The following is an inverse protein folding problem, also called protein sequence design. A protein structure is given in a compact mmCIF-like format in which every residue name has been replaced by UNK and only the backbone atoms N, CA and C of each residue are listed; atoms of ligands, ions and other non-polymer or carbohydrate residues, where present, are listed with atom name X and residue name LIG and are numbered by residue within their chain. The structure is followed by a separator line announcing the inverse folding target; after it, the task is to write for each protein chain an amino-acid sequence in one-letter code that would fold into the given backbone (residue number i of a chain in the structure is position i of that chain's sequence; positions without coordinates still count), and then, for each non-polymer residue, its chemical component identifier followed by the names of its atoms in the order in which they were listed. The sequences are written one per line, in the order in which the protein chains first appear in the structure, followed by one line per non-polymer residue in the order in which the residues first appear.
data_IF_498951347055
#
_entry.id   IF_498951347055
#
_cell.length_a   1.000
_cell.length_b   1.000
_cell.length_c   1.000
_cell.angle_alpha   90.00
_cell.angle_beta   90.00
_cell.angle_gamma   90.00
#
_symmetry.space_group_name_H-M   'P 1'
#
loop_
_entity.id
_entity.type
_entity.pdbx_description
1 polymer ?
#
# COMPACT_ATOMS: atom_id res chain seq x y z
N UNK A 1 20.30 1.02 21.89
CA UNK A 1 19.46 0.04 21.78
C UNK A 1 18.83 -0.84 20.51
N UNK A 2 19.28 -1.43 20.43
CA UNK A 2 18.92 -2.19 18.63
C UNK A 2 17.11 -2.46 19.04
N UNK A 3 16.01 -1.37 18.33
CA UNK A 3 14.81 -1.78 18.25
C UNK A 3 14.56 -2.72 17.10
N UNK A 4 15.07 -3.77 17.15
CA UNK A 4 14.62 -4.52 16.19
C UNK A 4 13.01 -4.91 15.81
N UNK A 5 12.94 -4.18 14.55
CA UNK A 5 11.70 -4.40 14.35
C UNK A 5 11.16 -5.51 14.09
N UNK A 6 10.36 -6.12 14.32
CA UNK A 6 9.23 -7.60 13.85
C UNK A 6 8.36 -7.19 12.63
N UNK A 7 8.82 -8.20 12.23
CA UNK A 7 7.72 -8.16 10.63
C UNK A 7 7.03 -9.55 10.79
N UNK A 8 5.40 -9.10 10.95
CA UNK A 8 4.66 -10.29 11.02
C UNK A 8 2.94 -10.54 10.31
N UNK A 9 2.48 -11.30 10.33
CA UNK A 9 0.67 -10.72 10.40
C UNK A 9 0.27 -10.09 11.22
N UNK A 10 -0.67 -9.33 10.51
CA UNK A 10 -1.62 -9.13 12.08
C UNK A 10 -3.06 -9.47 12.07
N UNK A 11 -3.78 -9.82 12.79
CA UNK A 11 -4.82 -10.91 13.39
C UNK A 11 -5.88 -10.03 13.34
N UNK A 12 -7.43 -10.31 13.28
CA UNK A 12 -8.47 -9.76 13.02
C UNK A 12 -8.37 -8.93 14.63
N UNK A 13 -8.20 -9.78 15.67
CA UNK A 13 -8.30 -9.30 16.89
C UNK A 13 -7.37 -8.07 16.96
N UNK A 14 -6.47 -7.28 16.00
CA UNK A 14 -5.63 -6.80 17.04
C UNK A 14 -5.97 -5.22 15.82
N UNK A 15 -6.62 -5.81 15.25
CA UNK A 15 -7.21 -4.46 14.27
C UNK A 15 -8.06 -3.35 14.72
N UNK A 16 -7.77 -2.52 15.88
CA UNK A 16 -8.65 -1.65 16.56
C UNK A 16 -7.56 -0.11 16.72
N UNK A 17 -8.22 1.24 16.75
CA UNK A 17 -7.56 2.34 16.98
C UNK A 17 -6.21 1.73 17.83
N UNK A 18 -6.32 1.48 19.17
CA UNK A 18 -5.00 1.25 19.66
C UNK A 18 -3.88 0.74 18.81
N UNK A 19 -4.13 -0.19 17.78
CA UNK A 19 -3.03 -0.42 17.33
C UNK A 19 -2.12 0.72 16.05
N UNK A 20 -3.03 1.48 16.24
CA UNK A 20 -2.43 2.94 15.12
C UNK A 20 -2.00 3.82 16.38
N UNK A 21 -2.00 4.20 17.13
CA UNK A 21 -1.62 5.24 18.65
C UNK A 21 -0.28 5.82 18.32
N UNK A 22 0.57 4.94 17.98
CA UNK A 22 1.51 5.50 17.27
C UNK A 22 2.31 5.71 15.81
N UNK A 23 1.21 5.39 15.36
CA UNK A 23 1.24 5.88 13.30
C UNK A 23 1.19 7.40 13.19
N UNK A 24 1.90 7.22 12.26
CA UNK A 24 2.35 9.08 11.89
C UNK A 24 1.95 9.13 10.30
N UNK A 25 0.46 9.30 9.57
CA UNK A 25 0.43 9.49 8.48
C UNK A 25 0.26 10.90 8.58
N UNK A 26 1.65 11.26 8.24
CA UNK A 26 1.39 12.48 7.53
C UNK A 26 2.66 12.54 6.58
N UNK A 27 2.05 13.29 5.14
CA UNK A 27 3.03 13.24 3.94
C UNK A 27 3.17 15.03 3.12
N UNK A 28 4.34 15.63 3.45
CA UNK A 28 4.15 17.03 2.08
C UNK A 28 4.20 16.72 0.96
N UNK A 29 3.24 16.86 -0.22
CA UNK A 29 3.38 16.50 -1.38
C UNK A 29 4.20 17.92 -1.86
N UNK A 30 4.95 18.07 -2.60
CA UNK A 30 5.24 19.16 -3.29
C UNK A 30 5.24 18.85 -5.10
N UNK A 31 5.38 18.00 -5.31
CA UNK A 31 5.32 17.54 -6.51
C UNK A 31 4.17 15.95 -6.74
N UNK A 32 3.68 15.91 -7.89
CA UNK A 32 2.73 15.01 -8.41
C UNK A 32 2.82 14.30 -9.85
N UNK A 33 2.69 13.00 -10.46
CA UNK A 33 2.63 12.80 -11.56
C UNK A 33 1.20 12.59 -11.66
N UNK A 34 0.81 13.49 -13.35
CA UNK A 34 -0.33 13.71 -13.56
C UNK A 34 -0.33 13.33 -15.18
N UNK A 35 -1.61 12.71 -15.56
CA UNK A 35 -2.00 12.22 -16.84
C UNK A 35 -2.62 13.19 -17.34
N UNK A 36 -1.40 13.57 -18.43
CA UNK A 36 -1.80 14.54 -19.75
C UNK A 36 -1.87 14.07 -21.09
N UNK A 37 -2.98 13.50 -21.54
CA UNK A 37 -3.18 13.04 -22.71
C UNK A 37 -2.73 11.36 -22.64
N UNK A 38 -1.66 10.49 -23.30
CA UNK A 38 -1.17 9.74 -22.90
C UNK A 38 0.08 9.48 -22.16
N UNK A 39 0.63 10.91 -21.54
CA UNK A 39 2.15 10.96 -21.06
C UNK A 39 1.82 11.26 -19.46
N UNK A 40 2.85 10.84 -18.76
CA UNK A 40 2.50 11.17 -17.12
C UNK A 40 3.92 12.39 -16.91
N UNK A 41 3.15 13.01 -16.50
CA UNK A 41 3.74 14.65 -16.14
C UNK A 41 3.82 15.37 -14.60
N UNK A 42 5.41 15.34 -14.40
CA UNK A 42 5.18 15.85 -12.99
C UNK A 42 4.76 17.30 -13.05
N UNK A 43 3.54 17.66 -12.25
CA UNK A 43 3.67 18.85 -11.75
C UNK A 43 3.84 19.35 -10.10
N UNK A 44 4.10 20.26 -10.17
CA UNK A 44 4.47 21.10 -8.83
C UNK A 44 2.77 21.68 -8.15
N UNK A 45 2.73 20.97 -6.90
CA UNK A 45 1.82 20.94 -6.21
C UNK A 45 2.11 21.34 -4.49
N UNK A 46 0.95 21.46 -3.54
CA UNK A 46 1.09 22.05 -2.64
C UNK A 46 0.50 21.12 -1.31
N UNK A 47 0.69 20.01 -1.09
CA UNK A 47 -0.11 19.28 -0.35
C UNK A 47 0.12 18.54 1.11
N UNK A 48 -1.00 18.71 1.98
CA UNK A 48 -0.52 17.92 2.89
C UNK A 48 -1.76 17.03 3.05
N UNK A 49 -1.00 15.08 3.03
CA UNK A 49 -1.93 14.37 3.27
C UNK A 49 -1.90 13.87 4.40
N UNK A 50 -3.29 13.80 5.36
CA UNK A 50 -2.50 13.33 6.74
C UNK A 50 -4.02 12.72 7.11
N UNK A 51 -3.91 11.74 7.85
CA UNK A 51 -5.52 10.92 8.11
C UNK A 51 -6.06 11.78 9.41
N UNK A 52 -7.22 11.71 9.44
CA UNK A 52 -8.07 11.91 10.64
C UNK A 52 -8.07 10.45 11.33
N UNK A 53 -9.73 10.22 12.40
CA UNK A 53 -9.78 9.91 13.23
C UNK A 53 -10.30 8.83 12.49
N UNK A 54 -11.44 9.45 11.32
CA UNK A 54 -12.16 8.88 10.74
C UNK A 54 -11.71 7.68 9.76
N UNK A 55 -10.72 8.36 9.34
CA UNK A 55 -9.38 7.74 7.58
C UNK A 55 -9.07 6.88 8.76
N UNK A 56 -8.49 6.90 9.97
CA UNK A 56 -7.84 5.38 10.39
C UNK A 56 -9.32 4.60 10.70
N UNK A 57 -10.59 5.01 11.08
CA UNK A 57 -11.69 3.65 11.45
C UNK A 57 -12.59 3.45 9.96
N UNK A 58 -12.24 4.10 9.00
CA UNK A 58 -12.01 3.46 7.64
C UNK A 58 -11.03 2.72 7.28
N UNK A 59 -9.67 2.84 7.11
CA UNK A 59 -8.84 1.88 7.23
C UNK A 59 -8.94 0.46 7.94
N UNK A 60 -9.36 0.53 9.01
CA UNK A 60 -9.66 -0.57 9.91
C UNK A 60 -10.58 -1.62 8.98
N UNK A 61 -11.73 -0.69 9.12
CA UNK A 61 -12.98 -1.53 8.26
C UNK A 61 -12.52 -2.16 7.03
N UNK A 62 -11.69 -1.55 6.47
CA UNK A 62 -10.69 -1.79 5.19
C UNK A 62 -9.96 -3.44 5.09
N UNK A 63 -9.37 -2.63 6.21
CA UNK A 63 -8.51 -4.22 6.95
C UNK A 63 -8.54 -5.42 7.61
N UNK A 64 -10.08 -5.17 8.40
CA UNK A 64 -11.10 -6.26 8.41
C UNK A 64 -11.81 -7.18 7.85
N UNK A 65 -12.52 -6.43 6.88
CA UNK A 65 -12.25 -7.08 5.42
C UNK A 65 -12.05 -7.71 4.30
N UNK A 66 -10.26 -7.16 4.43
CA UNK A 66 -9.45 -8.06 4.02
C UNK A 66 -9.26 -9.40 4.13
N UNK A 67 -9.14 -9.81 5.47
CA UNK A 67 -9.00 -10.76 6.14
C UNK A 67 -9.97 -12.03 6.62
N UNK A 68 -11.16 -10.93 5.95
CA UNK A 68 -12.31 -11.75 6.54
C UNK A 68 -12.67 -12.20 4.85
N UNK A 69 -12.12 -11.78 3.78
CA UNK A 69 -12.40 -12.05 2.72
C UNK A 69 -10.77 -13.07 2.15
N UNK A 70 -10.18 -13.43 2.82
CA UNK A 70 -9.26 -14.36 2.81
C UNK A 70 -7.70 -13.88 2.18
N UNK A 71 -7.65 -12.41 2.56
CA UNK A 71 -6.73 -11.57 2.18
C UNK A 71 -5.83 -11.59 3.77
N UNK A 72 -4.89 -11.12 3.15
CA UNK A 72 -3.47 -10.94 4.30
C UNK A 72 -2.98 -9.34 4.74
N UNK A 73 -3.03 -9.48 6.12
CA UNK A 73 -2.30 -7.95 6.64
C UNK A 73 -0.74 -7.96 7.09
N UNK A 74 0.42 -7.54 6.92
CA UNK A 74 1.37 -7.25 7.79
C UNK A 74 1.51 -6.61 7.90
N UNK A 75 2.28 -6.50 9.49
CA UNK A 75 3.09 -5.49 9.87
C UNK A 75 4.30 -5.67 10.61
N UNK A 76 4.84 -4.36 10.66
CA UNK A 76 6.13 -3.68 10.87
C UNK A 76 5.97 -3.39 12.47
N UNK A 77 6.59 -3.81 13.49
CA UNK A 77 6.15 -3.34 15.16
C UNK A 77 7.67 -3.00 15.37
N UNK A 78 7.77 -1.91 16.10
CA UNK A 78 8.46 -1.43 17.28
C UNK A 78 7.92 -1.56 18.80
N UNK A 79 8.39 -3.17 19.32
CA UNK A 79 7.56 -3.10 20.35
C UNK A 79 6.12 -3.49 20.14
N UNK A 80 4.77 -3.06 20.91
CA UNK A 80 3.70 -2.99 20.62
C UNK A 80 2.79 -2.36 19.22
N UNK A 81 4.17 -1.29 18.96
CA UNK A 81 3.23 -0.03 18.08
C UNK A 81 3.45 -0.44 16.76
N UNK A 82 2.50 -0.70 15.81
CA UNK A 82 2.89 -1.07 14.36
C UNK A 82 3.35 0.61 13.64
N UNK A 83 5.01 0.13 13.10
CA UNK A 83 4.98 1.55 12.44
C UNK A 83 5.03 1.13 10.79
N UNK A 84 4.78 0.36 10.06
CA UNK A 84 4.50 0.19 8.65
C UNK A 84 3.20 -1.37 8.81
N UNK A 85 2.35 -0.97 7.55
CA UNK A 85 1.35 -1.96 6.99
C UNK A 85 1.82 -2.11 5.78
N UNK A 86 1.13 -3.23 5.12
CA UNK A 86 0.84 -3.46 4.03
C UNK A 86 -0.36 -4.95 3.95
N UNK A 87 -1.15 -4.90 3.42
CA UNK A 87 -2.60 -5.88 3.07
C UNK A 87 -2.55 -5.87 1.25
N UNK A 88 -2.75 -7.06 0.96
CA UNK A 88 -3.12 -7.88 0.24
C UNK A 88 -4.30 -8.56 -0.37
N UNK A 89 -5.68 -8.29 -0.92
CA UNK A 89 -7.14 -8.23 -1.27
C UNK A 89 -6.57 -10.31 -1.41
N UNK A 90 -7.57 -10.90 -1.19
CA UNK A 90 -7.92 -12.13 -0.78
C UNK A 90 -8.29 -12.54 -2.23
N UNK A 91 -9.13 -12.03 -2.77
CA UNK A 91 -10.01 -11.76 -4.25
C UNK A 91 -8.84 -11.50 -5.74
N UNK A 92 -8.84 -12.83 -6.35
CA UNK A 92 -8.57 -12.50 -8.13
C UNK A 92 -8.86 -11.10 -8.53
N UNK A 93 -7.93 -10.60 -9.38
CA UNK A 93 -7.88 -8.86 -10.07
C UNK A 93 -7.76 -9.74 -11.50
N UNK A 94 -8.15 -9.30 -12.63
CA UNK A 94 -8.13 -8.87 -14.09
C UNK A 94 -8.42 -10.57 -14.67
N UNK A 95 -8.96 -10.64 -15.73
CA UNK A 95 -9.40 -11.59 -16.66
C UNK A 95 -9.31 -12.93 -16.36
N UNK A 96 -7.59 -13.43 -16.14
CA UNK A 96 -7.88 -14.78 -15.99
C UNK A 96 -7.19 -14.64 -14.31
N UNK A 97 -7.84 -13.74 -13.57
CA UNK A 97 -7.09 -14.27 -12.32
C UNK A 97 -5.61 -13.64 -11.71
N UNK A 98 -5.05 -12.56 -12.82
CA UNK A 98 -3.56 -12.99 -12.78
C UNK A 98 -3.09 -12.24 -11.66
N UNK A 99 -3.67 -11.01 -10.89
CA UNK A 99 -2.85 -10.00 -10.37
C UNK A 99 -3.54 -10.34 -8.60
N UNK A 100 -2.89 -10.25 -7.60
CA UNK A 100 -3.18 -10.23 -6.57
C UNK A 100 -2.91 -8.63 -6.16
N UNK A 101 -4.29 -7.86 -5.69
CA UNK A 101 -4.30 -6.25 -5.61
C UNK A 101 -3.19 -5.87 -3.92
N UNK A 102 -2.47 -5.24 -4.16
CA UNK A 102 -2.05 -4.65 -3.25
C UNK A 102 -2.38 -3.34 -2.70
N UNK A 103 -3.54 -3.08 -1.83
CA UNK A 103 -4.27 -2.61 -0.91
C UNK A 103 -3.70 -1.49 -0.57
N UNK A 104 -3.28 -1.68 0.56
CA UNK A 104 -2.10 -0.72 1.01
C UNK A 104 -0.85 -1.04 1.46
N UNK A 105 0.20 0.03 1.67
CA UNK A 105 1.31 -0.02 1.89
C UNK A 105 1.49 1.63 2.67
N UNK A 106 1.32 1.50 3.73
CA UNK A 106 2.66 2.56 4.38
C UNK A 106 3.23 2.50 5.61
N UNK A 107 4.09 3.38 5.41
CA UNK A 107 5.48 3.53 6.75
C UNK A 107 4.48 4.71 7.67
N UNK A 108 4.99 4.75 8.86
CA UNK A 108 4.75 5.51 10.12
C UNK A 108 5.91 6.57 9.46
N UNK A 109 5.50 8.18 9.65
CA UNK A 109 6.38 9.26 9.21
C UNK A 109 7.81 8.86 9.94
N UNK A 110 7.76 8.54 10.99
CA UNK A 110 8.79 8.47 11.41
C UNK A 110 10.30 7.68 11.61
N UNK A 111 9.63 6.39 10.99
CA UNK A 111 10.14 5.56 10.39
C UNK A 111 10.71 5.25 9.06
N UNK A 112 10.00 6.16 8.17
CA UNK A 112 10.88 6.32 6.69
C UNK A 112 12.00 6.24 6.85
N UNK A 113 12.59 5.80 5.01
CA UNK A 113 13.58 5.65 4.40
C UNK A 113 14.50 4.74 5.53
N UNK A 114 14.12 4.17 6.22
CA UNK A 114 14.59 2.47 6.98
C UNK A 114 14.52 1.30 5.92
N UNK A 115 13.83 1.57 5.12
CA UNK A 115 13.67 -0.07 4.00
C UNK A 115 12.31 -0.67 4.72
N UNK A 116 11.38 -0.46 5.47
CA UNK A 116 10.46 -1.10 5.86
C UNK A 116 9.13 -1.17 5.31
N UNK A 117 8.68 -0.38 4.32
CA UNK A 117 8.30 -0.42 3.40
C UNK A 117 8.56 -1.25 2.07
N UNK A 118 10.07 -1.19 1.63
CA UNK A 118 10.20 -2.50 0.35
C UNK A 118 10.18 -3.73 1.18
N UNK A 119 10.19 -3.90 2.74
CA UNK A 119 10.28 -5.05 3.30
C UNK A 119 9.36 -5.86 3.39
N UNK A 120 8.69 -4.70 3.82
CA UNK A 120 6.57 -5.56 3.14
C UNK A 120 5.65 -5.59 2.19
N UNK A 121 6.27 -4.80 1.25
CA UNK A 121 6.32 -4.77 -0.34
C UNK A 121 6.51 -6.74 -0.79
N UNK A 122 7.92 -6.81 -0.13
CA UNK A 122 8.17 -8.63 -0.14
C UNK A 122 7.61 -9.30 -0.04
N UNK A 123 7.25 -8.91 1.54
CA UNK A 123 6.50 -9.68 2.24
C UNK A 123 5.21 -9.79 1.32
N UNK A 124 4.37 -9.13 1.24
CA UNK A 124 3.31 -9.10 0.49
C UNK A 124 3.20 -9.51 -1.49
N UNK A 125 4.50 -9.49 -2.50
CA UNK A 125 4.52 -10.21 -3.10
C UNK A 125 4.89 -11.53 -3.06
N UNK A 126 5.42 -12.28 -1.50
CA UNK A 126 5.60 -13.75 -1.38
C UNK A 126 4.30 -14.13 -1.06
N UNK A 127 3.39 -13.41 -0.32
CA UNK A 127 1.98 -14.09 -0.05
C UNK A 127 1.00 -14.15 -1.23
N UNK A 128 1.19 -13.55 -2.36
CA UNK A 128 0.31 -13.36 -3.42
C UNK A 128 1.19 -14.14 -3.92
N UNK A 129 2.26 -14.52 -4.61
CA UNK A 129 2.66 -15.96 -5.48
C UNK A 129 2.58 -17.04 -4.42
N UNK A 130 2.63 -17.03 -3.05
CA UNK A 130 2.02 -18.70 -2.70
C UNK A 130 -0.03 -18.95 -2.40
N UNK A 131 -0.07 -17.51 -3.18
CA UNK A 131 -1.97 -17.60 -3.34
C UNK A 131 -1.65 -18.03 -4.46
N UNK A 132 -1.04 -17.66 -5.51
CA UNK A 132 -1.38 -18.10 -6.41
C UNK A 132 -1.35 -17.46 -7.96
N UNK A 133 -0.60 -15.94 -7.25
CA UNK A 133 -0.98 -14.95 -8.01
C UNK A 133 0.32 -14.91 -8.92
N UNK A 134 0.03 -14.17 -9.77
CA UNK A 134 1.40 -14.05 -11.13
C UNK A 134 1.99 -12.54 -10.87
N UNK A 135 0.75 -11.63 -11.00
CA UNK A 135 1.56 -10.08 -10.44
C UNK A 135 1.24 -9.51 -9.27
N UNK A 136 2.04 -8.70 -8.74
CA UNK A 136 1.01 -7.53 -7.64
C UNK A 136 0.19 -6.61 -8.90
N UNK A 137 -1.15 -5.91 -8.56
CA UNK A 137 -1.44 -5.00 -8.42
C UNK A 137 -1.56 -3.72 -7.91
N UNK A 138 -1.04 -2.47 -8.33
CA UNK A 138 -0.93 -1.19 -7.57
C UNK A 138 -1.43 -0.01 -8.05
N UNK A 139 -2.80 0.72 -7.31
CA UNK A 139 -3.37 1.82 -7.80
C UNK A 139 -2.18 2.58 -6.88
N UNK A 140 -1.02 2.84 -7.52
CA UNK A 140 -0.23 4.35 -7.20
C UNK A 140 -0.89 5.91 -6.94
N UNK A 141 -0.40 6.17 -5.25
CA UNK A 141 -0.37 7.40 -5.06
C UNK A 141 0.27 8.13 -6.14
N UNK A 142 0.01 9.55 -6.41
CA UNK A 142 0.27 10.36 -7.70
C UNK A 142 1.43 11.25 -7.11
N UNK A 143 1.93 11.71 -5.47
CA UNK A 143 2.85 11.93 -5.20
C UNK A 143 4.27 11.15 -5.51
N UNK A 144 5.28 12.33 -6.03
CA UNK A 144 6.33 12.29 -6.74
C UNK A 144 7.29 10.83 -5.79
N UNK A 145 7.35 10.74 -4.35
CA UNK A 145 7.42 9.74 -3.64
C UNK A 145 7.75 8.18 -3.63
N UNK A 146 5.54 8.55 -3.96
CA UNK A 146 5.22 6.88 -4.09
C UNK A 146 5.55 6.49 -5.43
N UNK A 147 5.30 7.07 -6.48
CA UNK A 147 5.97 6.61 -7.86
C UNK A 147 7.24 6.34 -7.94
N UNK A 148 8.46 7.13 -7.26
CA UNK A 148 10.06 6.37 -7.32
C UNK A 148 9.97 5.10 -6.67
N UNK A 149 9.66 5.05 -5.45
CA UNK A 149 9.33 4.28 -4.52
C UNK A 149 9.00 2.73 -5.40
N UNK A 150 8.15 3.02 -5.61
CA UNK A 150 7.21 1.53 -6.42
C UNK A 150 7.72 1.32 -7.84
N UNK A 151 8.69 2.32 -8.43
CA UNK A 151 9.16 2.23 -10.02
C UNK A 151 10.46 1.75 -9.05
N UNK A 152 11.29 2.10 -8.17
CA UNK A 152 12.80 1.31 -7.67
C UNK A 152 12.42 -0.17 -7.26
N UNK A 153 11.05 -0.52 -6.99
CA UNK A 153 10.98 -1.85 -6.78
C UNK A 153 11.04 -2.32 -8.05
N UNK A 154 10.84 -2.12 -9.36
CA UNK A 154 10.36 -2.76 -10.64
C UNK A 154 9.30 -2.82 -11.28
N UNK A 155 8.09 -1.54 -10.60
CA UNK A 155 6.53 -1.88 -10.84
C UNK A 155 6.88 -1.17 -12.43
N UNK A 156 6.23 -1.48 -12.84
CA UNK A 156 5.55 -1.17 -14.41
C UNK A 156 4.29 -0.55 -14.81
N UNK A 157 4.08 -0.23 -15.64
CA UNK A 157 2.74 0.10 -15.73
C UNK A 157 1.42 -0.96 -16.04
N UNK A 158 0.76 -1.56 -15.37
CA UNK A 158 -0.37 -2.63 -15.29
C UNK A 158 -1.24 -2.64 -17.34
N UNK A 159 -0.81 -3.86 -17.43
CA UNK A 159 -1.59 -4.22 -18.69
C UNK A 159 -2.77 -4.50 -19.07
N UNK A 160 -3.43 -4.46 -17.54
CA UNK A 160 -4.76 -4.73 -17.23
C UNK A 160 -5.19 -4.01 -15.78
N UNK A 161 -5.36 -2.20 -16.78
CA UNK A 161 -5.68 -1.72 -15.96
C UNK A 161 -7.36 -1.99 -15.64
N UNK A 162 -7.42 -1.88 -13.79
CA UNK A 162 -8.97 -2.14 -13.14
C UNK A 162 -9.65 -1.09 -13.65
N UNK A 163 -10.67 -0.88 -13.83
CA UNK A 163 -12.02 0.05 -14.00
C UNK A 163 -12.22 0.50 -12.73
N UNK A 164 -12.66 -0.42 -11.66
CA UNK A 164 -13.15 -0.03 -10.69
C UNK A 164 -12.38 0.95 -9.67
N UNK A 165 -11.10 0.57 -10.13
CA UNK A 165 -9.87 1.49 -9.12
C UNK A 165 -9.22 2.85 -10.11
N UNK A 166 -9.57 2.37 -11.23
CA UNK A 166 -9.70 3.63 -12.21
C UNK A 166 -11.13 4.70 -12.14
N UNK A 167 -11.94 4.20 -11.61
CA UNK A 167 -13.41 5.17 -11.63
C UNK A 167 -13.04 5.34 -10.00
N UNK A 168 -12.31 5.01 -8.77
CA UNK A 168 -12.14 5.33 -7.61
C UNK A 168 -11.36 6.25 -7.16
N UNK A 169 -10.38 5.83 -8.26
CA UNK A 169 -8.94 7.02 -7.57
C UNK A 169 -8.60 7.22 -8.79
N UNK A 170 -8.84 7.98 -9.75
CA UNK A 170 -8.75 8.55 -11.18
C UNK A 170 -7.40 9.05 -11.35
N UNK A 171 -6.95 9.39 -10.53
CA UNK A 171 -5.62 10.83 -10.25
C UNK A 171 -4.36 9.18 -9.70
N UNK A 172 -4.42 7.69 -9.41
CA UNK A 172 -3.82 7.13 -9.35
C UNK A 172 -3.51 6.50 -10.52
N UNK A 173 -2.09 6.16 -10.27
CA UNK A 173 -1.41 5.38 -11.65
C UNK A 173 -1.42 4.05 -11.46
N UNK A 174 -1.94 3.06 -12.53
CA UNK A 174 -2.25 1.58 -12.42
C UNK A 174 -0.69 1.06 -12.62
N UNK A 175 -0.26 0.24 -11.50
CA UNK A 175 1.32 -0.25 -11.82
C UNK A 175 0.70 -1.91 -11.70
N UNK A 176 1.52 -2.88 -12.33
CA UNK A 176 2.06 -4.03 -12.03
C UNK A 176 3.41 -4.29 -11.30
N UNK A 177 3.63 -5.83 -10.60
CA UNK A 177 4.87 -5.89 -10.38
C UNK A 177 4.90 -7.49 -10.49
N UNK A 178 5.30 -7.91 -11.82
CA UNK A 178 5.48 -9.01 -11.79
C UNK A 178 6.16 -10.13 -10.55
N UNK A 179 5.73 -11.42 -10.19
CA UNK A 179 5.45 -12.23 -8.84
C UNK A 179 6.54 -13.50 -9.53
#
# INVERSE_FOLDING_TARGET
MDDTLIYRKIEMEELKLELFRKFQRRQNVDRQLQKQGDAWVEQPVSLVEEWSKEDYEFLLTCLQDTIREGGVVFGAFEGNAVKGFASVSGNPLGYAGTYRDLTSLHVSRDMRGRGIGTRLFHLAAGWALAMGGQKLYIAANPAIESQLFDRALGCTDAQEPDEEHMKNAPKDRQLEYVL
#
